data_IF_790232425596
#
_entry.id   IF_790232425596
#
_cell.length_a   1.000
_cell.length_b   1.000
_cell.length_c   1.000
_cell.angle_alpha   90.00
_cell.angle_beta   90.00
_cell.angle_gamma   90.00
#
_symmetry.space_group_name_H-M   'P 1'
#
loop_
_entity.id
_entity.type
_entity.pdbx_description
1 polymer ?
#
# COMPACT_ATOMS: atom_id res chain seq x y z
N UNK A 1 26.85 -32.15 -67.33
CA UNK A 1 26.44 -32.32 -65.67
C UNK A 1 27.16 -30.83 -64.87
N UNK A 2 27.76 -30.32 -65.11
CA UNK A 2 28.92 -29.24 -64.50
C UNK A 2 27.36 -27.57 -64.46
N UNK A 3 26.54 -27.79 -65.86
CA UNK A 3 25.82 -26.32 -66.03
C UNK A 3 24.21 -26.78 -65.22
N UNK A 4 24.28 -27.70 -64.48
CA UNK A 4 23.17 -28.44 -63.79
C UNK A 4 23.48 -27.76 -62.13
N UNK A 5 24.83 -28.00 -62.18
CA UNK A 5 25.48 -28.09 -60.34
C UNK A 5 25.50 -26.69 -60.48
N UNK A 6 25.97 -25.65 -61.55
CA UNK A 6 25.95 -24.31 -61.43
C UNK A 6 24.60 -23.87 -61.45
N UNK A 7 23.96 -24.10 -61.69
CA UNK A 7 22.06 -23.77 -62.18
C UNK A 7 21.73 -23.93 -60.61
N UNK A 8 21.99 -25.33 -60.15
CA UNK A 8 21.30 -25.96 -58.54
C UNK A 8 22.00 -24.92 -57.50
N UNK A 9 23.31 -24.43 -57.22
CA UNK A 9 24.15 -23.45 -56.91
C UNK A 9 23.78 -22.22 -56.90
N UNK A 10 23.46 -21.40 -57.84
CA UNK A 10 23.08 -20.16 -58.32
C UNK A 10 21.63 -20.10 -57.53
N UNK A 11 20.70 -21.28 -58.02
CA UNK A 11 19.71 -21.20 -57.33
C UNK A 11 19.23 -21.30 -55.95
N UNK A 12 20.08 -22.06 -55.16
CA UNK A 12 20.42 -22.40 -53.72
C UNK A 12 21.21 -20.86 -52.98
N UNK A 13 22.16 -20.39 -53.44
CA UNK A 13 22.69 -19.57 -53.14
C UNK A 13 21.28 -17.90 -53.41
N UNK A 14 20.72 -17.98 -54.38
CA UNK A 14 19.77 -16.58 -54.76
C UNK A 14 18.42 -16.97 -53.69
N UNK A 15 18.70 -18.16 -53.29
CA UNK A 15 17.06 -18.55 -52.15
C UNK A 15 17.65 -18.42 -50.45
N UNK A 16 18.54 -18.73 -50.49
CA UNK A 16 19.25 -19.14 -49.04
C UNK A 16 19.64 -17.64 -48.72
N UNK A 17 20.42 -16.76 -49.55
CA UNK A 17 20.75 -15.64 -49.42
C UNK A 17 19.46 -14.66 -48.50
N UNK A 18 18.43 -14.41 -49.12
CA UNK A 18 17.04 -13.85 -48.66
C UNK A 18 16.78 -14.07 -47.45
N UNK A 19 16.61 -15.65 -47.18
CA UNK A 19 15.91 -16.31 -46.37
C UNK A 19 16.49 -16.73 -45.50
N UNK A 20 17.73 -16.40 -45.33
CA UNK A 20 19.15 -16.17 -44.04
C UNK A 20 18.79 -14.66 -43.49
N UNK A 21 18.68 -13.73 -44.39
CA UNK A 21 18.35 -12.50 -44.39
C UNK A 21 17.14 -12.64 -43.55
N UNK A 22 15.92 -12.80 -43.81
CA UNK A 22 14.84 -12.84 -43.31
C UNK A 22 15.34 -13.61 -41.43
N UNK A 23 15.39 -14.56 -41.77
CA UNK A 23 15.57 -15.24 -40.80
C UNK A 23 16.31 -14.62 -39.55
N UNK A 24 17.34 -13.98 -39.76
CA UNK A 24 18.36 -13.35 -39.28
C UNK A 24 17.96 -11.55 -38.71
N UNK A 25 17.01 -11.11 -39.91
CA UNK A 25 15.95 -10.21 -39.35
C UNK A 25 14.91 -10.91 -38.26
N UNK A 26 14.40 -11.78 -38.24
CA UNK A 26 13.51 -12.07 -37.33
C UNK A 26 14.23 -12.31 -35.64
N UNK A 27 15.56 -12.94 -35.86
CA UNK A 27 15.81 -13.27 -34.30
C UNK A 27 16.37 -11.95 -34.24
N UNK A 28 16.89 -11.03 -34.77
CA UNK A 28 17.38 -9.48 -34.30
C UNK A 28 15.98 -9.32 -33.82
N UNK A 29 14.81 -8.89 -34.37
CA UNK A 29 13.82 -8.34 -34.11
C UNK A 29 13.54 -9.64 -32.56
N UNK A 30 13.38 -10.36 -32.27
CA UNK A 30 13.31 -11.50 -31.31
C UNK A 30 14.17 -11.22 -29.83
N UNK A 31 15.46 -11.11 -30.35
CA UNK A 31 16.73 -10.44 -29.33
C UNK A 31 16.14 -8.78 -29.05
N UNK A 32 15.43 -7.86 -29.67
CA UNK A 32 15.29 -6.82 -29.48
C UNK A 32 14.13 -6.46 -28.55
N UNK A 33 13.25 -7.38 -28.89
CA UNK A 33 12.45 -7.56 -28.20
C UNK A 33 12.09 -7.93 -26.77
N UNK A 34 12.96 -8.83 -26.32
CA UNK A 34 13.17 -9.60 -24.89
C UNK A 34 14.32 -8.74 -24.30
N UNK A 35 15.36 -7.86 -24.96
CA UNK A 35 15.87 -6.67 -24.53
C UNK A 35 14.77 -5.33 -23.91
N UNK A 36 14.01 -4.81 -24.63
CA UNK A 36 12.90 -3.98 -24.55
C UNK A 36 12.25 -4.96 -23.33
N UNK A 37 11.50 -5.46 -23.46
CA UNK A 37 10.94 -6.68 -22.04
C UNK A 37 11.95 -6.11 -21.03
N UNK A 38 13.24 -6.72 -20.92
CA UNK A 38 13.54 -6.57 -19.79
C UNK A 38 13.81 -5.31 -19.49
N UNK A 39 14.17 -4.53 -20.21
CA UNK A 39 14.23 -2.86 -19.78
C UNK A 39 13.01 -2.26 -19.14
N UNK A 40 11.88 -2.38 -19.85
CA UNK A 40 10.39 -2.44 -19.26
C UNK A 40 10.09 -2.68 -18.24
N UNK A 41 10.53 -3.90 -18.14
CA UNK A 41 10.54 -4.79 -15.92
C UNK A 41 11.41 -4.00 -15.66
N UNK A 42 12.34 -3.80 -15.67
CA UNK A 42 13.64 -3.19 -14.55
C UNK A 42 12.79 -2.22 -13.84
N UNK A 43 12.20 -0.95 -15.27
CA UNK A 43 11.90 0.07 -14.91
C UNK A 43 10.43 0.22 -14.28
N UNK A 44 10.03 -1.16 -14.30
CA UNK A 44 8.33 -1.47 -13.56
C UNK A 44 8.87 -1.44 -12.11
N UNK A 45 9.91 -2.31 -11.77
CA UNK A 45 10.26 -2.38 -10.92
C UNK A 45 11.05 -1.44 -9.98
N UNK A 46 11.27 -0.51 -10.76
CA UNK A 46 11.80 1.02 -10.17
C UNK A 46 10.92 1.54 -9.85
N UNK A 47 9.81 1.99 -10.81
CA UNK A 47 8.64 2.50 -10.36
C UNK A 47 7.97 2.27 -8.93
N UNK A 48 7.82 0.75 -8.54
CA UNK A 48 7.04 -0.11 -7.78
C UNK A 48 7.98 0.78 -6.48
N UNK A 49 9.13 0.57 -6.71
CA UNK A 49 9.94 1.12 -5.38
C UNK A 49 9.80 2.60 -4.84
N UNK A 50 9.92 3.19 -5.60
CA UNK A 50 9.31 4.66 -5.68
C UNK A 50 8.05 4.93 -5.02
N UNK A 51 6.92 4.47 -6.03
CA UNK A 51 5.57 4.64 -5.48
C UNK A 51 5.48 3.57 -3.74
N UNK A 52 5.93 2.67 -4.02
CA UNK A 52 5.65 2.24 -2.44
C UNK A 52 6.44 3.00 -1.41
N UNK A 53 7.76 3.64 -1.91
CA UNK A 53 8.15 4.35 -0.39
C UNK A 53 7.83 5.00 -0.48
N UNK A 54 7.38 6.48 -1.62
CA UNK A 54 6.40 7.41 -0.82
C UNK A 54 5.01 6.49 -0.74
N UNK A 55 4.92 5.91 -0.73
CA UNK A 55 2.89 5.39 -0.12
C UNK A 55 3.75 5.23 1.64
N UNK A 56 4.51 4.68 1.73
CA UNK A 56 5.02 3.76 3.43
C UNK A 56 4.94 5.76 3.69
N UNK A 57 5.37 6.40 3.27
CA UNK A 57 5.86 8.10 3.87
C UNK A 57 4.83 8.90 4.38
N UNK A 58 3.86 8.92 3.24
CA UNK A 58 2.78 9.49 3.81
C UNK A 58 1.55 8.55 4.40
N UNK A 59 1.72 7.21 4.38
CA UNK A 59 0.91 6.52 5.61
C UNK A 59 1.53 6.83 6.93
N UNK A 60 3.06 6.91 7.41
CA UNK A 60 3.57 7.46 8.10
C UNK A 60 3.39 8.06 8.74
N UNK A 61 3.09 9.78 7.78
CA UNK A 61 3.30 11.32 8.13
C UNK A 61 1.38 10.89 8.23
N UNK A 62 0.72 10.95 7.96
CA UNK A 62 -0.95 10.52 8.03
C UNK A 62 -1.08 10.16 9.55
N UNK A 63 -0.44 8.93 10.33
CA UNK A 63 -0.63 7.93 11.27
C UNK A 63 -0.13 8.94 12.45
N UNK A 64 0.95 9.66 12.31
CA UNK A 64 1.48 10.77 13.31
C UNK A 64 0.75 11.95 13.71
N UNK A 65 0.25 12.41 12.24
CA UNK A 65 -0.96 14.06 12.56
C UNK A 65 -2.01 13.55 13.19
N UNK A 66 -2.47 12.17 13.02
CA UNK A 66 -3.81 11.43 13.49
C UNK A 66 -3.62 10.87 15.11
N UNK A 67 -2.61 10.67 15.41
CA UNK A 67 -2.15 10.05 16.53
C UNK A 67 -1.18 11.88 18.01
N UNK A 68 -1.25 12.81 17.08
CA UNK A 68 -1.16 14.14 17.43
C UNK A 68 -2.76 14.70 17.85
N UNK A 69 -3.16 14.87 17.03
CA UNK A 69 -4.89 14.50 17.12
C UNK A 69 -5.44 14.61 17.86
N UNK A 70 -5.37 12.95 17.98
CA UNK A 70 -6.00 12.27 19.26
C UNK A 70 -5.43 12.85 20.59
N UNK A 71 -4.13 13.22 20.61
CA UNK A 71 -3.59 13.23 21.83
C UNK A 71 -4.39 15.12 22.09
N UNK A 72 -4.34 15.52 21.32
CA UNK A 72 -5.09 16.90 21.66
C UNK A 72 -6.45 16.61 22.18
N UNK A 73 -7.40 15.94 21.26
CA UNK A 73 -8.61 15.82 21.83
C UNK A 73 -8.79 15.21 23.22
N UNK A 74 -7.93 14.52 23.87
CA UNK A 74 -7.90 13.88 25.35
C UNK A 74 -6.98 15.15 26.04
N UNK A 75 -6.50 15.86 25.78
CA UNK A 75 -6.00 17.00 26.35
C UNK A 75 -7.65 17.85 26.76
N UNK A 76 -8.13 17.83 25.55
CA UNK A 76 -8.94 18.94 25.62
C UNK A 76 -10.73 18.47 26.26
N UNK A 77 -10.85 17.43 26.46
CA UNK A 77 -11.94 16.17 27.28
C UNK A 77 -10.90 16.17 28.65
N UNK A 78 -10.03 16.11 28.97
CA UNK A 78 -9.48 16.49 30.44
C UNK A 78 -9.36 17.89 30.47
N UNK A 79 -9.51 18.82 30.02
CA UNK A 79 -10.11 19.84 30.45
C UNK A 79 -11.24 20.41 30.48
N UNK A 80 -12.19 19.67 29.87
CA UNK A 80 -13.36 20.09 29.65
C UNK A 80 -14.36 19.93 31.16
N UNK A 81 -13.71 18.59 31.32
CA UNK A 81 -14.06 17.74 32.42
C UNK A 81 -13.91 18.46 33.92
N UNK A 82 -12.48 19.12 33.73
CA UNK A 82 -11.71 20.02 35.37
C UNK A 82 -12.85 21.31 35.30
N UNK A 83 -14.18 21.24 34.02
CA UNK A 83 -14.94 22.70 34.28
C UNK A 83 -16.00 22.29 35.66
N UNK A 84 -15.80 23.03 36.68
CA UNK A 84 -16.40 22.75 37.93
C UNK A 84 -17.46 24.08 37.82
N UNK A 85 -17.31 25.16 37.00
CA UNK A 85 -18.74 25.82 36.94
C UNK A 85 -20.21 25.36 36.41
N UNK A 86 -21.21 25.95 37.26
CA UNK A 86 -22.36 25.04 36.63
C UNK A 86 -23.24 25.87 35.82
N UNK A 87 -23.01 26.96 35.19
CA UNK A 87 -23.30 27.71 34.42
C UNK A 87 -22.48 27.82 33.06
N UNK A 88 -21.41 27.11 33.21
CA UNK A 88 -20.39 27.17 32.16
C UNK A 88 -20.69 26.36 31.18
N UNK A 89 -21.10 26.14 29.70
CA UNK A 89 -21.32 25.45 28.60
C UNK A 89 -19.81 25.58 27.95
N UNK A 90 -19.57 24.35 27.28
CA UNK A 90 -18.02 23.83 26.82
C UNK A 90 -18.36 24.38 25.16
N UNK A 91 -17.88 25.34 24.33
CA UNK A 91 -17.50 25.16 23.24
C UNK A 91 -15.66 25.11 22.59
N UNK A 92 -15.53 24.65 23.41
CA UNK A 92 -13.99 24.51 22.42
C UNK A 92 -13.75 23.88 21.87
N UNK A 93 -13.28 24.34 20.97
CA UNK A 93 -12.76 22.95 20.13
C UNK A 93 -11.21 22.93 19.93
N UNK A 94 -10.73 22.07 18.68
CA UNK A 94 -9.54 21.94 17.91
C UNK A 94 -9.93 21.41 16.81
N UNK A 95 -8.73 22.08 15.46
CA UNK A 95 -8.88 21.90 15.02
C UNK A 95 -8.69 20.41 13.78
N UNK A 96 -9.06 19.69 13.05
CA UNK A 96 -8.68 18.78 12.14
C UNK A 96 -7.49 18.60 11.36
N UNK A 97 -6.49 18.48 11.38
CA UNK A 97 -5.27 18.45 11.41
C UNK A 97 -5.09 18.19 9.52
N UNK A 98 -4.87 19.02 8.64
CA UNK A 98 -4.74 18.96 7.52
C UNK A 98 -3.71 17.65 7.14
N UNK A 99 -4.32 16.58 6.15
CA UNK A 99 -3.86 15.67 6.11
C UNK A 99 -3.96 15.25 4.45
N UNK A 100 -2.71 15.33 3.55
CA UNK A 100 -2.71 15.03 2.70
C UNK A 100 -3.10 13.39 1.88
N UNK A 101 -3.91 13.24 1.22
CA UNK A 101 -4.07 11.69 0.58
C UNK A 101 -3.13 11.30 0.18
N UNK A 102 -2.65 9.47 0.74
CA UNK A 102 -1.47 9.02 0.35
C UNK A 102 -1.61 8.57 -1.17
N UNK A 103 -0.49 8.63 -1.21
CA UNK A 103 0.46 8.82 -2.70
C UNK A 103 -0.04 7.31 -3.33
N UNK A 104 -0.71 7.06 -4.78
CA UNK A 104 -1.50 5.88 -5.34
C UNK A 104 -0.91 5.63 -6.34
N UNK A 105 0.13 5.55 -7.05
CA UNK A 105 0.73 5.67 -8.93
C UNK A 105 -0.84 5.05 -9.41
N UNK A 106 -1.91 4.83 -9.77
CA UNK A 106 -2.52 4.61 -10.67
C UNK A 106 -2.46 3.45 -11.50
N UNK A 107 -1.38 3.34 -12.25
CA UNK A 107 -0.62 2.67 -13.09
C UNK A 107 -0.08 1.06 -12.24
N UNK A 108 0.04 0.99 -11.44
CA UNK A 108 1.02 -0.04 -10.54
C UNK A 108 0.57 -1.26 -10.73
N UNK A 109 -1.31 -1.86 -11.00
CA UNK A 109 -1.98 -2.58 -10.92
C UNK A 109 -1.27 -2.87 -12.38
N UNK A 110 -1.35 -2.27 -13.45
CA UNK A 110 -1.17 -2.75 -14.78
C UNK A 110 0.27 -3.09 -14.89
N UNK A 111 1.60 -3.19 -14.41
CA UNK A 111 2.50 -3.24 -14.24
C UNK A 111 2.98 -5.27 -14.68
N UNK A 112 3.65 -5.31 -15.74
CA UNK A 112 3.94 -6.26 -16.09
C UNK A 112 5.42 -7.48 -15.23
N UNK A 113 4.89 -7.38 -14.72
CA UNK A 113 6.45 -7.78 -13.22
C UNK A 113 6.50 -9.32 -13.35
N UNK A 114 5.90 -9.93 -13.99
CA UNK A 114 6.11 -11.48 -14.30
C UNK A 114 6.33 -11.86 -12.93
N UNK A 115 5.60 -11.84 -11.78
CA UNK A 115 5.47 -12.13 -10.05
C UNK A 115 4.23 -11.95 -10.18
N UNK A 116 3.30 -12.90 -9.61
CA UNK A 116 1.89 -13.48 -9.21
C UNK A 116 1.68 -12.33 -7.80
N UNK A 117 3.11 -12.83 -7.07
CA UNK A 117 2.53 -12.58 -5.43
C UNK A 117 2.92 -10.69 -5.28
N UNK A 118 3.84 -10.32 -6.21
CA UNK A 118 3.98 -8.57 -6.20
C UNK A 118 2.85 -8.14 -7.16
N UNK A 119 2.71 -8.46 -7.81
CA UNK A 119 1.16 -8.05 -8.50
C UNK A 119 0.00 -8.13 -7.80
N UNK A 120 -0.73 -9.64 -7.22
CA UNK A 120 -1.40 -9.52 -5.70
C UNK A 120 -1.17 -8.20 -5.06
N UNK A 121 0.01 -8.44 -3.96
CA UNK A 121 0.72 -7.27 -3.25
C UNK A 121 -0.03 -6.03 -3.39
N UNK A 122 0.19 -5.78 -5.08
CA UNK A 122 0.07 -4.36 -5.31
C UNK A 122 -1.57 -3.60 -5.58
N UNK A 123 -2.21 -5.05 -5.74
CA UNK A 123 -3.78 -5.11 -6.27
C UNK A 123 -4.80 -4.38 -4.50
N UNK A 124 -3.87 -5.13 -3.72
CA UNK A 124 -4.68 -5.36 -2.12
C UNK A 124 -4.16 -3.70 -1.53
N UNK A 125 -2.48 -2.90 -2.14
CA UNK A 125 -2.04 -1.85 -1.81
C UNK A 125 -2.41 -0.79 -2.30
N UNK A 126 -3.06 -0.73 -3.98
CA UNK A 126 -4.09 -0.21 -4.27
C UNK A 126 -5.51 0.27 -3.47
N UNK A 127 -6.17 -0.69 -3.18
CA UNK A 127 -7.47 -1.02 -2.62
C UNK A 127 -7.51 -0.43 -1.27
N UNK A 128 -6.78 -0.51 -0.18
CA UNK A 128 -5.89 -0.37 0.76
C UNK A 128 -5.94 1.41 1.14
N UNK A 129 -4.71 1.65 -0.05
CA UNK A 129 -4.32 3.47 -0.14
C UNK A 129 -6.10 4.41 -0.44
N UNK A 130 -6.39 3.72 -1.53
CA UNK A 130 -8.12 4.38 -1.35
C UNK A 130 -8.95 4.32 -0.52
N UNK A 131 -9.23 3.03 0.55
CA UNK A 131 -10.00 2.76 1.48
C UNK A 131 -9.68 3.91 2.37
N UNK A 132 -8.37 3.77 2.58
CA UNK A 132 -7.09 4.81 3.79
C UNK A 132 -7.06 6.43 3.57
N UNK A 133 -7.73 7.05 2.02
CA UNK A 133 -7.67 8.17 2.13
C UNK A 133 -9.37 8.59 2.09
N UNK A 134 -9.75 7.52 1.60
CA UNK A 134 -11.43 7.66 2.48
C UNK A 134 -11.98 7.71 3.42
N UNK A 135 -11.52 7.29 4.16
CA UNK A 135 -11.83 6.77 5.60
C UNK A 135 -11.34 8.28 6.29
N UNK A 136 -9.83 8.87 5.60
CA UNK A 136 -9.43 9.86 6.44
C UNK A 136 -10.08 11.33 6.42
N UNK A 137 -11.02 11.49 5.12
CA UNK A 137 -11.65 12.27 4.62
C UNK A 137 -13.21 12.40 5.42
N UNK A 138 -13.40 11.39 5.53
CA UNK A 138 -15.10 11.07 6.31
C UNK A 138 -14.96 11.28 7.60
N UNK A 139 -13.36 11.05 8.46
CA UNK A 139 -12.97 11.33 9.46
C UNK A 139 -13.00 12.97 9.66
N UNK A 140 -12.37 13.42 8.78
CA UNK A 140 -12.44 15.00 8.81
C UNK A 140 -14.11 15.83 8.72
N UNK A 141 -15.13 14.99 7.92
CA UNK A 141 -16.20 15.13 7.58
C UNK A 141 -17.37 14.82 8.82
N UNK A 142 -17.10 13.50 9.85
CA UNK A 142 -17.84 13.25 10.52
C UNK A 142 -17.03 14.50 12.02
N UNK A 143 -16.25 14.63 12.07
CA UNK A 143 -15.44 15.84 13.45
C UNK A 143 -16.30 16.70 13.13
N UNK A 144 -16.53 17.54 12.07
CA UNK A 144 -16.90 18.69 11.80
C UNK A 144 -18.57 18.70 11.93
N UNK A 145 -19.39 17.47 11.93
CA UNK A 145 -20.22 17.45 12.06
C UNK A 145 -20.61 17.55 13.64
N UNK A 146 -19.54 16.52 14.33
CA UNK A 146 -20.09 16.54 15.64
C UNK A 146 -19.66 18.04 16.27
N UNK A 147 -18.77 18.70 16.18
CA UNK A 147 -18.49 20.23 16.34
C UNK A 147 -20.30 20.85 15.85
N UNK A 148 -20.39 20.71 15.05
CA UNK A 148 -22.06 21.48 14.53
C UNK A 148 -23.31 21.04 15.67
N UNK A 149 -23.24 19.59 15.49
CA UNK A 149 -24.55 18.82 16.71
C UNK A 149 -24.07 19.22 18.40
N UNK A 150 -22.79 19.78 18.80
CA UNK A 150 -22.29 20.11 19.80
C UNK A 150 -23.05 21.74 20.10
N UNK A 151 -22.33 22.72 19.24
CA UNK A 151 -23.09 23.65 18.80
C UNK A 151 -24.63 23.89 18.97
N UNK A 152 -25.36 22.99 17.88
CA UNK A 152 -26.56 23.24 18.22
C UNK A 152 -27.63 22.69 19.47
N UNK A 153 -26.39 21.79 20.25
CA UNK A 153 -27.21 21.27 21.38
C UNK A 153 -27.02 22.62 22.38
N UNK A 154 -26.00 23.15 22.70
CA UNK A 154 -25.57 24.15 23.55
C UNK A 154 -26.60 25.20 23.39
N UNK A 155 -27.31 25.76 21.67
CA UNK A 155 -28.64 26.95 21.51
C UNK A 155 -29.83 26.01 22.20
N UNK A 156 -29.68 24.51 21.55
CA UNK A 156 -31.53 24.46 22.40
C UNK A 156 -31.31 24.66 23.54
N UNK A 157 -30.47 23.72 24.50
CA UNK A 157 -29.79 23.52 25.93
C UNK A 157 -30.33 25.08 26.88
N UNK A 158 -29.68 26.05 25.92
CA UNK A 158 -29.77 27.22 26.27
C UNK A 158 -31.58 28.03 26.20
N UNK A 159 -32.42 27.27 25.44
CA UNK A 159 -33.42 27.80 25.01
C UNK A 159 -34.43 27.27 26.34
N UNK A 160 -34.29 26.05 27.05
CA UNK A 160 -34.73 25.44 27.80
C UNK A 160 -35.08 26.07 28.94
N UNK A 161 -36.30 25.37 29.69
CA UNK A 161 -36.52 26.59 31.31
C UNK A 161 -35.53 26.83 32.27
N UNK A 162 -34.86 24.80 32.46
CA UNK A 162 -33.70 24.59 32.81
C UNK A 162 -32.40 24.02 32.53
N UNK A 163 -31.79 24.98 31.63
CA UNK A 163 -30.42 24.60 31.46
C UNK A 163 -29.25 23.85 32.67
N UNK A 164 -28.73 22.62 31.60
CA UNK A 164 -27.79 21.80 32.21
C UNK A 164 -26.89 22.13 31.86
N UNK A 165 -25.84 22.78 32.08
CA UNK A 165 -24.72 22.96 31.33
C UNK A 165 -23.42 21.98 31.68
N UNK A 166 -23.59 21.33 32.96
CA UNK A 166 -22.84 20.12 33.04
C UNK A 166 -23.08 18.80 32.83
N UNK A 167 -24.17 18.52 32.37
CA UNK A 167 -24.76 17.49 31.33
C UNK A 167 -23.92 17.62 29.88
N UNK A 168 -24.59 18.83 29.53
CA UNK A 168 -23.55 19.28 28.42
C UNK A 168 -22.31 19.00 28.20
N UNK A 169 -21.72 19.43 29.09
CA UNK A 169 -19.86 19.22 28.83
C UNK A 169 -19.88 17.30 29.26
N UNK A 170 -20.37 16.69 29.76
CA UNK A 170 -20.50 15.54 30.51
C UNK A 170 -20.33 14.33 28.73
N UNK A 171 -21.79 14.75 28.31
CA UNK A 171 -22.35 14.35 26.81
C UNK A 171 -21.34 15.24 25.43
N UNK A 172 -20.53 16.14 25.16
CA UNK A 172 -19.95 16.62 24.65
C UNK A 172 -17.99 15.84 24.68
N UNK A 173 -17.69 15.99 26.33
CA UNK A 173 -16.66 15.11 26.42
C UNK A 173 -16.41 13.68 26.09
N UNK A 174 -17.45 13.17 26.48
CA UNK A 174 -17.83 11.33 26.03
C UNK A 174 -18.29 11.29 24.35
N UNK A 175 -18.37 12.18 23.53
CA UNK A 175 -18.85 12.24 22.11
C UNK A 175 -17.49 12.37 21.36
N UNK A 176 -16.33 13.19 21.92
CA UNK A 176 -15.10 13.67 21.71
C UNK A 176 -13.87 12.24 22.19
N UNK A 177 -14.39 11.28 23.57
CA UNK A 177 -13.65 10.69 23.80
C UNK A 177 -13.53 9.11 22.68
N UNK A 178 -15.21 9.01 22.09
CA UNK A 178 -15.77 7.98 21.59
C UNK A 178 -15.12 8.28 19.79
N UNK A 179 -15.00 9.76 19.75
CA UNK A 179 -14.33 9.72 18.00
C UNK A 179 -12.92 9.74 18.29
N UNK A 180 -12.15 10.08 19.55
CA UNK A 180 -10.55 9.49 19.84
C UNK A 180 -10.47 8.16 19.47
N UNK A 181 -11.20 7.33 20.01
CA UNK A 181 -11.02 5.95 19.98
C UNK A 181 -11.44 5.30 19.02
N UNK A 182 -12.44 5.69 18.24
CA UNK A 182 -12.54 5.34 16.79
C UNK A 182 -11.11 5.75 15.98
N UNK A 183 -10.82 7.21 15.97
CA UNK A 183 -9.19 6.74 15.48
C UNK A 183 -8.06 6.12 15.57
N UNK A 184 -8.16 6.19 17.28
CA UNK A 184 -7.12 4.68 17.77
C UNK A 184 -7.20 3.45 17.32
N UNK A 185 -8.37 2.78 17.14
CA UNK A 185 -8.76 2.18 16.53
C UNK A 185 -7.91 1.86 14.95
N UNK A 186 -8.73 2.93 14.22
CA UNK A 186 -8.30 2.95 12.67
C UNK A 186 -6.82 2.82 12.96
N UNK A 187 -5.98 3.80 13.32
CA UNK A 187 -4.67 3.46 13.17
C UNK A 187 -3.76 2.03 13.75
N UNK A 188 -4.50 1.48 14.74
CA UNK A 188 -4.03 0.69 15.24
C UNK A 188 -4.22 -1.16 14.64
N UNK A 189 -5.21 -1.18 13.91
CA UNK A 189 -5.66 -2.04 13.16
C UNK A 189 -5.75 -1.81 11.45
N UNK A 190 -5.82 -0.47 10.74
CA UNK A 190 -5.88 -0.38 9.81
C UNK A 190 -4.84 -0.17 8.79
N UNK A 191 -4.59 0.55 9.33
CA UNK A 191 -3.08 1.79 9.06
C UNK A 191 -1.91 0.37 9.37
N UNK A 192 -1.48 -0.32 10.19
CA UNK A 192 -0.30 -1.16 10.99
C UNK A 192 -0.56 -2.22 9.79
N UNK A 193 -2.04 -2.52 9.12
CA UNK A 193 -2.09 -4.21 8.38
C UNK A 193 -1.68 -3.71 7.10
N UNK A 194 -2.18 -1.87 6.46
CA UNK A 194 -1.21 -0.99 5.27
C UNK A 194 0.08 -1.28 5.41
N UNK A 195 0.50 -0.49 6.26
CA UNK A 195 2.05 -1.16 7.00
C UNK A 195 2.59 -1.89 6.18
N UNK A 196 2.15 -2.77 6.56
CA UNK A 196 2.67 -4.44 6.69
C UNK A 196 3.02 -4.63 5.18
N UNK A 197 1.73 -4.51 4.30
CA UNK A 197 1.29 -4.80 3.41
C UNK A 197 2.45 -4.05 2.26
N UNK A 198 2.51 -2.87 2.61
CA UNK A 198 3.86 -1.96 1.67
C UNK A 198 5.05 -2.53 1.63
N UNK A 199 5.28 -2.90 3.32
CA UNK A 199 6.80 -3.64 3.63
C UNK A 199 6.91 -4.58 2.56
N UNK A 200 5.78 -5.21 2.53
CA UNK A 200 6.13 -6.99 2.17
C UNK A 200 6.55 -6.78 0.66
N UNK A 201 5.70 -5.83 -0.12
CA UNK A 201 5.51 -5.39 -1.29
C UNK A 201 7.67 -4.83 -1.54
N UNK A 202 7.60 -3.45 -0.84
CA UNK A 202 9.33 -3.46 -1.11
C UNK A 202 10.20 -3.88 -0.88
N UNK A 203 10.55 -5.35 0.34
CA UNK A 203 11.11 -6.27 0.67
C UNK A 203 11.09 -7.45 -0.25
N UNK A 204 10.18 -7.89 -1.29
CA UNK A 204 9.84 -8.74 -2.41
C UNK A 204 10.32 -8.08 -3.61
N UNK A 205 10.09 -6.74 -3.71
CA UNK A 205 10.23 -6.23 -4.69
C UNK A 205 11.84 -5.81 -4.87
N UNK A 206 12.42 -5.30 -3.62
CA UNK A 206 13.72 -5.42 -3.57
C UNK A 206 14.78 -6.84 -4.08
N UNK A 207 14.42 -8.10 -3.50
CA UNK A 207 14.37 -9.20 -3.92
C UNK A 207 14.88 -9.59 -5.41
N UNK A 208 13.55 -9.39 -6.07
CA UNK A 208 13.41 -9.39 -7.82
C UNK A 208 14.26 -8.30 -8.38
N UNK A 209 15.19 -7.33 -7.63
CA UNK A 209 15.65 -6.18 -8.52
C UNK A 209 17.38 -6.40 -8.68
N UNK A 210 18.23 -7.51 -7.62
CA UNK A 210 19.20 -8.02 -7.20
C UNK A 210 19.70 -8.81 -8.51
N UNK A 211 20.96 -8.76 -8.72
CA UNK A 211 21.38 -9.85 -9.70
C UNK A 211 20.99 -11.22 -10.24
N UNK A 212 20.12 -11.90 -9.25
CA UNK A 212 20.26 -13.51 -9.19
C UNK A 212 18.68 -13.10 -8.96
N UNK A 213 17.73 -11.86 -8.81
CA UNK A 213 15.95 -11.93 -8.50
C UNK A 213 15.18 -13.23 -9.46
N UNK A 214 16.05 -13.63 -10.91
CA UNK A 214 15.16 -13.99 -11.20
C UNK A 214 15.32 -15.58 -10.82
N UNK A 215 16.42 -15.75 -9.70
CA UNK A 215 16.43 -17.13 -9.28
C UNK A 215 15.47 -17.02 -7.87
N UNK A 216 15.15 -16.39 -7.24
CA UNK A 216 14.76 -15.99 -6.44
C UNK A 216 13.19 -15.89 -6.55
N UNK A 217 12.62 -15.41 -7.43
CA UNK A 217 11.37 -15.58 -8.11
C UNK A 217 11.11 -17.09 -8.84
N UNK A 218 11.92 -17.86 -9.31
CA UNK A 218 11.80 -18.94 -9.54
C UNK A 218 11.99 -19.93 -8.35
N UNK A 219 12.65 -19.88 -7.17
CA UNK A 219 13.00 -20.62 -5.90
C UNK A 219 11.48 -20.35 -5.20
N UNK A 220 10.57 -19.03 -5.44
CA UNK A 220 9.41 -18.74 -4.27
C UNK A 220 7.83 -18.71 -5.15
N UNK A 221 8.49 -18.68 -6.78
CA UNK A 221 6.64 -18.39 -7.42
C UNK A 221 7.19 -20.04 -8.44
N UNK A 222 8.35 -19.99 -8.62
CA UNK A 222 8.49 -21.71 -9.79
C UNK A 222 7.85 -22.76 -9.05
N UNK A 223 6.77 -23.11 -10.37
CA UNK A 223 6.33 -24.44 -10.57
C UNK A 223 7.40 -25.55 -10.92
N UNK A 224 8.19 -25.88 -10.50
CA UNK A 224 8.98 -26.77 -10.99
C UNK A 224 8.73 -27.88 -9.95
N UNK A 225 8.33 -28.69 -10.35
CA UNK A 225 8.08 -30.29 -10.02
C UNK A 225 8.51 -30.30 -8.94
N UNK A 226 10.53 -30.34 -9.01
CA UNK A 226 11.27 -30.75 -7.69
C UNK A 226 10.80 -29.89 -6.30
N UNK A 227 9.60 -28.88 -6.10
CA UNK A 227 9.66 -28.82 -4.98
C UNK A 227 7.89 -29.39 -4.48
N UNK A 228 7.33 -29.96 -5.43
CA UNK A 228 5.94 -30.22 -5.24
C UNK A 228 5.92 -32.16 -5.28
N UNK A 229 5.63 -32.46 -4.50
CA UNK A 229 5.45 -34.24 -4.37
C UNK A 229 4.64 -34.89 -5.43
N UNK A 230 3.37 -34.03 -6.15
CA UNK A 230 2.58 -34.48 -7.38
C UNK A 230 2.13 -32.81 -8.42
N UNK A 231 1.70 -33.71 -9.40
CA UNK A 231 1.21 -32.65 -10.15
C UNK A 231 0.23 -32.01 -9.58
N UNK A 232 -0.74 -32.49 -8.32
CA UNK A 232 -2.07 -32.22 -7.98
C UNK A 232 -2.15 -31.25 -6.68
N UNK A 233 -0.46 -31.31 -5.63
CA UNK A 233 -0.08 -30.38 -4.99
C UNK A 233 0.25 -28.71 -5.82
N UNK A 234 1.10 -29.15 -7.14
CA UNK A 234 1.47 -27.69 -8.17
C UNK A 234 0.09 -27.32 -8.39
N UNK A 235 -0.63 -28.06 -8.80
CA UNK A 235 -2.08 -27.43 -9.35
C UNK A 235 -2.53 -26.22 -8.24
N UNK A 236 -2.95 -27.27 -7.29
CA UNK A 236 -3.83 -26.29 -5.85
C UNK A 236 -2.91 -24.92 -5.63
N UNK A 237 -1.89 -25.03 -5.37
CA UNK A 237 -0.60 -24.19 -5.21
C UNK A 237 -0.78 -22.70 -6.08
N UNK A 238 -0.68 -23.20 -7.49
CA UNK A 238 -0.72 -22.01 -8.56
C UNK A 238 -2.41 -21.98 -8.22
N UNK A 239 -3.51 -22.47 -7.75
CA UNK A 239 -4.59 -21.79 -8.17
C UNK A 239 -5.25 -21.40 -6.32
N UNK A 240 -4.82 -21.30 -5.29
CA UNK A 240 -5.38 -21.09 -3.75
C UNK A 240 -4.19 -19.95 -3.66
N UNK A 241 -4.41 -18.99 -2.70
CA UNK A 241 -4.15 -18.01 -1.60
C UNK A 241 -3.27 -18.76 -0.46
N UNK A 242 -2.91 -20.02 -0.32
CA UNK A 242 -1.43 -21.05 0.40
C UNK A 242 -0.44 -20.41 -0.15
N UNK A 243 -0.66 -20.09 -1.91
CA UNK A 243 0.90 -19.51 -2.03
C UNK A 243 1.40 -18.70 -1.58
N UNK A 244 1.03 -17.49 -1.33
CA UNK A 244 0.94 -15.97 -1.20
C UNK A 244 1.07 -16.37 0.41
N UNK A 245 0.58 -17.49 1.30
CA UNK A 245 0.91 -17.22 2.72
C UNK A 245 2.47 -17.46 2.74
N UNK A 246 2.78 -18.76 1.91
CA UNK A 246 4.13 -19.12 2.43
C UNK A 246 5.21 -18.56 1.64
N UNK A 247 5.09 -17.44 1.12
CA UNK A 247 5.76 -16.41 0.33
C UNK A 247 6.00 -15.67 1.60
N UNK A 248 4.81 -14.53 2.43
CA UNK A 248 4.63 -14.30 3.24
C UNK A 248 6.06 -14.72 5.21
N UNK A 249 5.97 -16.28 5.02
CA UNK A 249 6.27 -16.91 5.50
C UNK A 249 7.97 -16.54 5.79
N UNK A 250 8.41 -16.80 4.35
CA UNK A 250 9.84 -16.69 4.21
C UNK A 250 10.48 -15.26 4.09
N UNK A 251 9.65 -14.41 4.18
CA UNK A 251 9.38 -12.89 4.20
C UNK A 251 9.33 -11.75 5.40
N UNK A 252 8.72 -12.75 6.21
CA UNK A 252 8.37 -12.09 7.11
C UNK A 252 9.12 -11.41 8.67
N UNK A 253 10.40 -12.39 9.04
CA UNK A 253 11.52 -12.38 9.71
C UNK A 253 12.25 -10.47 8.91
N UNK A 254 12.23 -10.30 7.79
CA UNK A 254 12.59 -9.35 7.04
C UNK A 254 11.72 -8.38 7.37
N UNK A 255 10.56 -8.53 7.13
CA UNK A 255 9.61 -7.50 7.26
C UNK A 255 9.03 -7.07 8.73
N UNK A 256 9.21 -7.46 9.41
CA UNK A 256 9.07 -7.62 11.04
C UNK A 256 10.52 -6.44 11.26
N UNK A 257 11.18 -7.27 10.54
CA UNK A 257 12.97 -6.10 11.08
C UNK A 257 12.83 -4.93 11.48
N UNK A 258 12.52 -5.03 9.56
CA UNK A 258 12.62 -3.73 8.68
C UNK A 258 11.26 -2.75 9.52
N UNK A 259 10.15 -2.90 9.94
CA UNK A 259 9.09 -2.51 10.54
C UNK A 259 9.46 -1.95 12.03
N UNK A 260 9.87 -2.31 12.69
CA UNK A 260 10.89 -2.20 13.89
C UNK A 260 11.49 -1.03 13.60
N UNK A 261 12.66 -1.27 12.88
CA UNK A 261 13.74 -0.36 12.34
C UNK A 261 13.35 0.90 12.07
N UNK A 262 12.43 1.04 11.21
CA UNK A 262 11.25 2.08 11.47
C UNK A 262 10.47 2.91 11.89
N UNK A 263 9.99 2.28 13.09
CA UNK A 263 9.65 2.73 14.17
C UNK A 263 10.34 2.96 15.53
N UNK A 264 11.54 2.31 15.44
CA UNK A 264 12.85 3.11 16.36
C UNK A 264 13.35 3.80 15.46
N UNK A 265 13.60 4.23 14.11
CA UNK A 265 14.29 5.54 13.86
C UNK A 265 12.73 6.53 14.07
N UNK A 266 11.83 6.22 13.70
CA UNK A 266 10.57 7.41 13.80
C UNK A 266 10.75 7.42 15.44
N UNK A 267 10.95 7.46 16.29
CA UNK A 267 10.97 7.33 17.66
C UNK A 267 12.46 8.20 18.02
N UNK A 268 13.06 8.14 17.70
CA UNK A 268 14.29 8.90 17.37
C UNK A 268 14.04 10.52 17.42
N UNK A 269 13.29 10.54 15.71
CA UNK A 269 12.91 11.94 15.23
C UNK A 269 11.79 12.46 16.01
N UNK A 270 11.09 12.10 16.85
CA UNK A 270 10.39 12.40 17.86
C UNK A 270 10.75 13.07 18.96
N UNK A 271 12.30 13.06 19.36
CA UNK A 271 12.45 13.22 20.59
C UNK A 271 13.33 14.57 20.11
#
# INVERSE_FOLDING_TARGET
MEEFINKWQTLIGSALGPFLAVILSAIGFWIKSIIEDKKERKEFLRRIEIGITRSLDDTFKTRIKLQYFVSRLRTLITDIRKITDSKHFSLETINYPTIRDIYKDVDLANFKVKSYYLHNMLLWADAGIKETNETVISLKNDFAELQRKNELHIILMRQNQTPNPAQQRAEYADNLESFANAIDEFITKFMKQGVEILTRIKIYNEHLRKKHGYWFLWKCEGTKFKYFRNKMEQKNFSRNLDSMERIDKIIQKEVEDAIKDAETRAAKLQQ
#
